data_IF_947907123681
#
_entry.id   IF_947907123681
#
_cell.length_a   1.000
_cell.length_b   1.000
_cell.length_c   1.000
_cell.angle_alpha   90.00
_cell.angle_beta   90.00
_cell.angle_gamma   90.00
#
_symmetry.space_group_name_H-M   'P 1'
#
loop_
_entity.id
_entity.type
_entity.pdbx_description
1 polymer ?
#
# COMPACT_ATOMS: atom_id res chain seq x y z
N UNK A 1 12.02 -16.51 -9.16
CA UNK A 1 13.02 -15.89 -8.41
C UNK A 1 13.65 -14.95 -9.73
N UNK A 2 14.14 -13.74 -9.02
CA UNK A 2 14.60 -12.27 -9.45
C UNK A 2 16.50 -13.03 -9.24
N UNK A 3 16.94 -12.90 -11.12
CA UNK A 3 18.52 -13.12 -11.03
C UNK A 3 19.08 -12.69 -9.96
N UNK A 4 18.82 -11.02 -10.04
CA UNK A 4 19.72 -10.00 -9.85
C UNK A 4 18.46 -8.71 -9.58
N UNK A 5 18.55 -8.41 -8.32
CA UNK A 5 17.93 -7.21 -7.45
C UNK A 5 17.89 -6.00 -8.70
N UNK A 6 18.96 -5.62 -8.31
CA UNK A 6 19.86 -4.42 -9.51
C UNK A 6 19.09 -4.45 -10.78
N UNK A 7 19.00 -5.30 -11.45
CA UNK A 7 18.40 -5.76 -13.11
C UNK A 7 16.98 -5.31 -12.78
N UNK A 8 16.44 -6.08 -11.79
CA UNK A 8 15.06 -6.02 -11.74
C UNK A 8 14.42 -4.33 -11.26
N UNK A 9 15.45 -3.70 -10.51
CA UNK A 9 14.74 -2.38 -10.05
C UNK A 9 15.26 -1.44 -11.01
N UNK A 10 16.11 -1.78 -11.98
CA UNK A 10 16.25 -1.00 -13.50
C UNK A 10 14.79 -0.85 -14.11
N UNK A 11 14.37 -2.54 -14.34
CA UNK A 11 13.42 -3.03 -14.83
C UNK A 11 11.76 -2.34 -14.54
N UNK A 12 11.81 -2.16 -13.28
CA UNK A 12 10.78 -1.36 -12.52
C UNK A 12 10.76 0.51 -12.94
N UNK A 13 12.05 1.03 -13.25
CA UNK A 13 11.84 2.14 -12.82
C UNK A 13 11.61 2.70 -14.31
N UNK A 14 12.05 1.46 -15.27
CA UNK A 14 12.27 1.99 -16.98
C UNK A 14 10.14 1.65 -17.00
N UNK A 15 9.11 0.96 -16.29
CA UNK A 15 8.25 0.80 -16.55
C UNK A 15 7.34 1.59 -16.08
N UNK A 16 8.02 2.49 -14.72
CA UNK A 16 7.75 3.52 -14.30
C UNK A 16 7.29 5.01 -15.21
N UNK A 17 8.98 4.69 -15.95
CA UNK A 17 8.83 5.92 -16.27
C UNK A 17 8.35 5.92 -18.25
N UNK A 18 8.36 4.64 -18.27
CA UNK A 18 7.68 4.40 -19.70
C UNK A 18 5.83 4.71 -19.66
N UNK A 19 5.72 4.56 -18.34
CA UNK A 19 4.24 5.17 -18.24
C UNK A 19 4.51 6.75 -17.95
N UNK A 20 4.98 7.24 -17.58
CA UNK A 20 5.09 8.97 -17.50
C UNK A 20 4.92 8.91 -15.91
N UNK A 21 4.66 8.03 -15.19
CA UNK A 21 4.36 8.60 -13.79
C UNK A 21 4.94 9.37 -12.58
N UNK A 22 4.80 9.87 -11.72
CA UNK A 22 5.48 11.03 -11.15
C UNK A 22 6.85 10.68 -10.51
N UNK A 23 7.88 12.19 -10.46
CA UNK A 23 9.05 11.45 -9.88
C UNK A 23 9.11 10.57 -8.73
N UNK A 24 8.18 10.63 -7.59
CA UNK A 24 8.14 10.27 -6.77
C UNK A 24 7.72 8.65 -6.76
N UNK A 25 6.76 8.26 -7.75
CA UNK A 25 6.40 7.11 -8.14
C UNK A 25 7.81 6.34 -8.45
N UNK A 26 8.79 6.83 -9.29
CA UNK A 26 9.94 6.47 -9.95
C UNK A 26 10.48 6.26 -8.51
N UNK A 27 11.06 7.28 -7.92
CA UNK A 27 12.25 7.42 -6.70
C UNK A 27 11.44 6.08 -6.03
N UNK A 28 9.96 5.78 -5.79
CA UNK A 28 9.51 4.79 -4.68
C UNK A 28 9.91 3.06 -5.28
N UNK A 29 9.77 3.43 -6.86
CA UNK A 29 10.66 1.83 -7.37
C UNK A 29 11.58 2.06 -7.35
N UNK A 30 12.50 2.92 -7.16
CA UNK A 30 13.87 2.77 -6.72
C UNK A 30 14.43 1.93 -6.01
N UNK A 31 13.24 2.77 -4.36
CA UNK A 31 14.14 2.10 -3.12
C UNK A 31 13.16 0.79 -2.80
N UNK A 32 11.88 0.69 -3.41
CA UNK A 32 11.23 -1.00 -3.05
C UNK A 32 11.56 -1.82 -2.18
N UNK A 33 13.13 -2.80 -2.84
CA UNK A 33 13.57 -3.38 -2.38
C UNK A 33 15.03 -3.47 -1.87
N UNK A 34 15.31 -2.16 -1.25
CA UNK A 34 16.67 -1.68 -1.14
C UNK A 34 17.53 -2.54 -0.20
N UNK A 35 16.21 -3.22 1.20
CA UNK A 35 16.33 -4.01 2.09
C UNK A 35 17.00 -5.65 1.72
N UNK A 36 16.69 -5.96 0.27
CA UNK A 36 17.81 -7.35 -0.52
C UNK A 36 18.78 -7.22 -0.06
N UNK A 37 19.25 -5.55 -0.77
CA UNK A 37 20.64 -5.61 -0.21
C UNK A 37 21.69 -5.96 0.67
N UNK A 38 20.72 -6.34 2.17
CA UNK A 38 21.65 -6.86 3.64
C UNK A 38 20.45 -7.47 4.30
N UNK A 39 20.31 -8.71 3.00
CA UNK A 39 20.34 -9.98 3.49
C UNK A 39 21.30 -11.22 3.17
N UNK A 40 21.11 -11.75 4.76
CA UNK A 40 22.23 -12.84 5.24
C UNK A 40 22.32 -13.65 3.65
N UNK A 41 23.52 -14.17 3.49
CA UNK A 41 23.32 -14.88 1.87
C UNK A 41 22.72 -16.63 2.55
N UNK A 42 22.45 -17.15 3.62
CA UNK A 42 21.69 -17.67 3.99
C UNK A 42 20.07 -17.78 3.46
N UNK A 43 19.41 -16.75 3.84
CA UNK A 43 17.85 -16.26 3.33
C UNK A 43 17.86 -15.98 1.70
N UNK A 44 19.13 -16.14 1.19
CA UNK A 44 19.18 -16.24 -0.52
C UNK A 44 17.88 -17.24 -1.10
N UNK A 45 16.86 -17.46 -2.46
CA UNK A 45 17.01 -15.89 -2.70
C UNK A 45 15.54 -15.47 -1.88
N UNK A 46 14.91 -15.90 -1.09
CA UNK A 46 13.83 -15.30 -0.55
C UNK A 46 13.69 -14.04 0.08
N UNK A 47 14.83 -13.34 0.45
CA UNK A 47 14.90 -12.38 0.94
C UNK A 47 13.74 -11.99 2.40
N UNK A 48 13.79 -12.72 2.99
CA UNK A 48 12.66 -12.79 4.07
C UNK A 48 13.26 -11.34 4.76
N UNK A 49 12.04 -10.52 5.16
CA UNK A 49 12.16 -9.58 5.89
C UNK A 49 12.90 -8.43 5.40
N UNK A 50 13.10 -7.92 3.68
CA UNK A 50 13.70 -7.18 3.44
C UNK A 50 12.38 -6.16 3.49
N UNK A 51 11.83 -5.90 3.84
CA UNK A 51 10.61 -4.87 3.91
C UNK A 51 11.21 -3.99 4.97
N UNK A 52 11.04 -4.99 6.35
CA UNK A 52 11.66 -4.08 7.25
C UNK A 52 13.10 -3.10 7.22
N UNK A 53 13.92 -4.59 6.89
CA UNK A 53 15.07 -3.75 6.64
C UNK A 53 15.50 -2.77 6.00
N UNK A 54 14.67 -2.46 4.80
CA UNK A 54 14.21 -1.78 4.23
C UNK A 54 14.31 -0.09 4.38
N UNK A 55 13.45 -0.37 5.13
CA UNK A 55 13.09 0.92 6.23
C UNK A 55 13.88 2.19 6.37
N UNK A 56 14.55 1.60 7.36
CA UNK A 56 16.00 2.05 8.15
C UNK A 56 16.56 2.93 6.61
N UNK A 57 17.29 1.92 5.68
CA UNK A 57 18.01 2.02 4.61
C UNK A 57 17.49 3.29 3.83
N UNK A 58 16.05 3.02 3.75
CA UNK A 58 15.46 4.13 2.93
C UNK A 58 15.24 5.61 3.59
N UNK A 59 15.03 5.29 4.76
CA UNK A 59 15.19 6.71 5.75
C UNK A 59 16.26 7.48 5.81
N UNK A 60 17.45 6.94 5.91
CA UNK A 60 18.75 7.73 6.27
C UNK A 60 19.26 7.78 4.66
N UNK A 61 18.80 7.16 3.73
CA UNK A 61 19.46 7.83 2.19
C UNK A 61 18.66 9.12 1.92
N UNK A 62 17.08 9.14 2.57
CA UNK A 62 16.40 10.50 2.12
C UNK A 62 16.31 11.19 3.10
N UNK A 63 17.23 11.18 4.74
CA UNK A 63 17.64 12.19 5.12
C UNK A 63 19.13 13.00 4.48
N UNK A 64 19.47 11.97 4.27
CA UNK A 64 21.01 12.32 3.54
C UNK A 64 20.88 12.87 2.04
N UNK A 65 20.25 12.86 1.10
CA UNK A 65 19.72 13.23 0.17
C UNK A 65 18.86 14.53 0.05
N UNK A 66 18.40 14.75 1.64
CA UNK A 66 17.07 16.02 1.38
C UNK A 66 16.18 15.58 0.71
N UNK A 67 15.63 14.46 0.61
CA UNK A 67 14.35 13.86 -0.65
C UNK A 67 13.22 14.50 0.16
N UNK A 68 12.53 15.20 -0.61
CA UNK A 68 11.24 16.05 -0.24
C UNK A 68 10.04 15.22 0.26
N UNK A 69 9.34 15.56 1.62
CA UNK A 69 8.37 14.66 2.40
C UNK A 69 7.87 14.21 1.59
N UNK A 70 6.69 14.33 0.56
CA UNK A 70 6.01 12.97 -0.34
C UNK A 70 6.53 12.17 -0.68
N UNK A 71 7.50 12.32 -1.13
CA UNK A 71 8.71 11.35 -2.15
C UNK A 71 9.21 10.39 -0.92
N UNK A 72 9.81 11.12 0.35
CA UNK A 72 10.13 10.29 0.92
C UNK A 72 9.41 9.29 2.29
N UNK A 73 8.05 9.82 2.50
CA UNK A 73 6.51 8.96 2.49
C UNK A 73 6.36 8.20 1.52
N UNK A 74 6.31 8.33 0.47
CA UNK A 74 5.72 7.11 -0.66
C UNK A 74 6.85 5.94 -0.70
N UNK A 75 8.03 6.58 -0.35
CA UNK A 75 9.07 5.67 -0.75
C UNK A 75 8.63 4.29 0.66
N UNK A 76 8.82 5.29 1.60
CA UNK A 76 8.86 4.31 3.23
C UNK A 76 7.87 3.36 2.99
N UNK A 77 6.02 4.31 2.20
CA UNK A 77 5.22 3.24 1.88
C UNK A 77 4.86 2.11 1.29
N UNK A 78 5.57 2.05 0.29
CA UNK A 78 6.14 1.00 -0.61
C UNK A 78 6.97 0.29 -0.17
N UNK A 79 7.95 0.58 0.05
CA UNK A 79 9.31 -0.72 1.08
C UNK A 79 8.67 -0.95 1.90
N UNK A 80 7.78 -0.94 2.86
CA UNK A 80 7.20 -1.54 3.76
C UNK A 80 5.90 -2.40 3.30
N UNK A 81 5.24 -2.09 2.24
CA UNK A 81 4.08 -2.78 2.39
C UNK A 81 3.78 -3.14 0.78
N UNK A 82 4.64 -3.21 -0.07
CA UNK A 82 3.86 -3.80 -1.52
C UNK A 82 4.04 -5.29 -1.71
N UNK A 83 4.63 -5.88 -0.66
CA UNK A 83 4.21 -7.37 -0.51
C UNK A 83 2.83 -7.73 0.06
N UNK A 84 2.18 -6.76 0.67
CA UNK A 84 0.83 -7.02 0.79
C UNK A 84 -0.19 -6.63 -0.16
N UNK A 85 0.06 -5.14 -1.37
CA UNK A 85 -0.21 -5.05 -2.51
C UNK A 85 -0.28 -6.51 -3.39
N UNK A 86 1.03 -7.66 -3.51
CA UNK A 86 1.01 -8.53 -4.57
C UNK A 86 -0.37 -9.50 -3.97
N UNK A 87 -0.55 -9.74 -2.77
CA UNK A 87 -1.04 -10.53 -2.25
C UNK A 87 -2.59 -10.18 -2.08
N UNK A 88 -3.12 -9.28 -2.41
CA UNK A 88 -4.33 -8.23 -2.13
C UNK A 88 -5.76 -8.96 -2.52
N UNK A 89 -5.32 -10.06 -3.62
CA UNK A 89 -6.32 -10.63 -4.18
C UNK A 89 -6.65 -12.17 -3.03
N UNK A 90 -5.84 -12.36 -2.21
CA UNK A 90 -5.73 -13.22 -1.37
C UNK A 90 -6.30 -12.84 0.21
N UNK A 91 -6.42 -11.47 0.41
CA UNK A 91 -6.60 -11.13 1.78
C UNK A 91 -8.07 -11.00 1.74
N UNK A 92 -8.30 -11.47 3.33
CA UNK A 92 -9.92 -10.95 3.68
C UNK A 92 -9.98 -9.41 3.59
N UNK A 93 -11.44 -9.08 3.89
CA UNK A 93 -11.98 -7.63 4.00
C UNK A 93 -11.17 -6.42 5.16
N UNK A 94 -11.07 -7.79 6.34
CA UNK A 94 -10.59 -7.03 7.04
C UNK A 94 -8.83 -6.73 7.47
N UNK A 95 -8.21 -7.69 5.92
CA UNK A 95 -7.11 -7.09 6.10
C UNK A 95 -6.55 -6.08 4.97
N UNK A 96 -7.35 -5.85 3.75
CA UNK A 96 -7.84 -5.13 2.86
C UNK A 96 -8.32 -3.89 3.56
N UNK A 97 -9.16 -3.67 4.39
CA UNK A 97 -9.68 -2.52 5.53
C UNK A 97 -8.48 -1.78 6.15
N UNK A 98 -7.60 -2.79 6.70
CA UNK A 98 -6.47 -2.75 7.70
C UNK A 98 -5.31 -2.05 6.44
N UNK A 99 -5.33 -2.59 5.49
CA UNK A 99 -3.94 -1.89 4.45
C UNK A 99 -4.25 -0.72 4.07
N UNK A 100 -5.55 -0.46 3.77
CA UNK A 100 -6.48 0.75 3.30
C UNK A 100 -6.22 2.02 4.79
N UNK A 101 -6.21 1.34 6.22
CA UNK A 101 -6.05 2.54 6.94
C UNK A 101 -4.86 2.94 7.42
N UNK A 102 -3.75 1.82 7.13
CA UNK A 102 -1.80 1.79 7.83
C UNK A 102 -1.88 2.87 6.65
N UNK A 103 -2.26 2.80 5.56
CA UNK A 103 -1.97 3.32 4.12
C UNK A 103 -2.01 5.26 4.14
N UNK A 104 -3.40 5.01 5.01
CA UNK A 104 -3.92 6.13 4.95
C UNK A 104 -4.77 6.81 3.85
N UNK A 105 -5.19 5.95 3.49
CA UNK A 105 -5.73 5.89 1.90
C UNK A 105 -7.16 6.90 1.60
N UNK A 106 -7.82 6.56 2.50
CA UNK A 106 -8.79 7.47 3.44
C UNK A 106 -8.73 9.00 3.16
N UNK A 107 -7.87 9.70 3.62
CA UNK A 107 -6.95 10.79 3.58
C UNK A 107 -6.23 11.24 2.55
N UNK A 108 -5.30 10.65 1.80
CA UNK A 108 -4.70 10.85 0.79
C UNK A 108 -4.83 9.15 -0.29
N UNK A 109 -6.20 9.45 -0.81
CA UNK A 109 -6.14 8.47 -1.82
C UNK A 109 -5.26 9.03 -3.13
N UNK A 110 -4.43 9.98 -3.43
CA UNK A 110 -3.56 10.32 -4.45
C UNK A 110 -2.19 9.87 -3.93
N UNK A 111 -2.24 9.48 -3.01
CA UNK A 111 -0.63 8.71 -2.26
C UNK A 111 -1.04 6.98 -2.38
N UNK A 112 -2.15 6.91 -2.20
CA UNK A 112 -2.76 5.76 -1.89
C UNK A 112 -2.57 5.02 -3.97
N UNK A 113 -2.86 5.48 -4.60
CA UNK A 113 -2.70 5.59 -6.12
C UNK A 113 -1.39 5.45 -6.54
N UNK A 114 -0.62 6.22 -5.92
CA UNK A 114 1.16 6.50 -6.11
C UNK A 114 1.71 5.15 -5.75
N UNK A 115 1.40 5.11 -4.85
CA UNK A 115 1.34 3.63 -4.05
C UNK A 115 1.39 2.38 -5.04
N UNK A 116 -0.14 2.07 -4.91
CA UNK A 116 -0.24 1.18 -6.53
C UNK A 116 0.26 1.66 -7.61
N UNK A 117 0.53 2.43 -8.26
CA UNK A 117 1.79 2.45 -9.35
C UNK A 117 2.75 2.27 -9.37
N UNK A 118 3.30 2.35 -8.06
CA UNK A 118 4.57 1.84 -7.67
C UNK A 118 4.74 0.01 -7.76
N UNK A 119 3.76 -0.11 -6.91
CA UNK A 119 3.56 -2.15 -6.75
C UNK A 119 3.16 -2.32 -8.69
N UNK A 120 2.78 -2.04 -9.47
CA UNK A 120 1.86 -2.50 -10.82
C UNK A 120 3.28 -2.09 -11.52
N UNK A 121 4.28 -1.25 -11.29
CA UNK A 121 5.57 -1.49 -11.95
C UNK A 121 6.36 -2.73 -11.54
N UNK A 122 6.75 -2.74 -9.94
CA UNK A 122 7.14 -3.91 -9.63
C UNK A 122 6.83 -5.23 -10.13
N UNK A 123 5.90 -5.20 -10.27
CA UNK A 123 4.96 -6.17 -10.80
C UNK A 123 5.48 -6.80 -12.53
N UNK A 124 5.30 -5.33 -13.61
CA UNK A 124 5.44 -5.14 -14.52
C UNK A 124 7.16 -5.38 -15.25
N UNK A 125 8.14 -5.06 -13.88
CA UNK A 125 8.99 -4.56 -14.05
C UNK A 125 9.93 -6.25 -14.31
N UNK A 126 9.08 -7.52 -14.06
CA UNK A 126 9.41 -8.77 -14.12
C UNK A 126 9.70 -9.46 -15.39
N UNK A 127 10.66 -10.12 -15.60
CA UNK A 127 10.95 -10.84 -16.84
C UNK A 127 9.70 -11.66 -17.49
N UNK A 128 8.91 -11.39 -18.17
CA UNK A 128 7.69 -11.93 -18.83
C UNK A 128 6.17 -11.41 -18.40
N UNK A 129 6.59 -10.69 -17.47
CA UNK A 129 5.27 -9.95 -17.30
C UNK A 129 4.42 -8.38 -17.55
N UNK A 130 5.35 -7.76 -18.55
CA UNK A 130 5.18 -6.91 -18.90
C UNK A 130 3.88 -6.37 -19.68
N UNK A 131 3.12 -7.55 -19.90
CA UNK A 131 1.72 -7.56 -20.79
C UNK A 131 0.89 -7.94 -19.79
N UNK A 132 1.42 -8.99 -18.53
CA UNK A 132 0.45 -9.08 -18.12
C UNK A 132 -0.86 -8.47 -17.07
N UNK A 133 -2.36 -8.58 -16.52
CA UNK A 133 -2.77 -7.99 -15.90
C UNK A 133 -2.51 -8.01 -14.41
N UNK A 134 -2.31 -6.24 -13.88
CA UNK A 134 -2.29 -6.44 -12.69
C UNK A 134 -3.43 -6.31 -11.88
N UNK A 135 -4.43 -7.16 -11.24
CA UNK A 135 -5.59 -6.98 -11.13
C UNK A 135 -5.86 -6.51 -9.68
N UNK A 136 -4.54 -6.83 -8.85
CA UNK A 136 -4.69 -6.19 -7.45
C UNK A 136 -4.94 -4.88 -7.52
N UNK A 137 -4.52 -3.97 -8.55
CA UNK A 137 -4.41 -2.28 -7.99
C UNK A 137 -6.20 -2.36 -8.36
N UNK A 138 -6.76 -2.40 -9.44
CA UNK A 138 -7.77 -2.05 -9.24
C UNK A 138 -8.95 -3.12 -8.67
N UNK A 139 -8.65 -3.62 -8.00
CA UNK A 139 -8.97 -4.23 -6.64
C UNK A 139 -9.34 -3.56 -5.48
N UNK A 140 -7.85 -3.31 -5.15
CA UNK A 140 -7.37 -2.04 -3.89
C UNK A 140 -8.21 -0.79 -3.99
N UNK A 141 -8.33 -0.30 -5.03
CA UNK A 141 -9.29 0.81 -5.90
C UNK A 141 -10.73 0.68 -5.35
N UNK A 142 -11.11 -0.52 -6.06
CA UNK A 142 -12.59 -0.49 -5.96
C UNK A 142 -12.94 -0.90 -4.08
N UNK A 143 -11.83 -1.52 -3.50
CA UNK A 143 -12.22 -1.48 -2.06
C UNK A 143 -12.44 -0.38 -1.48
N UNK A 144 -11.55 0.61 -1.66
CA UNK A 144 -11.14 1.63 -0.98
C UNK A 144 -12.57 2.85 -1.16
N UNK A 145 -12.61 2.72 -2.68
CA UNK A 145 -14.19 3.37 -3.18
C UNK A 145 -15.37 3.07 -2.35
N UNK A 146 -15.67 1.67 -2.01
CA UNK A 146 -16.64 1.08 -0.83
C UNK A 146 -17.02 1.57 0.09
N UNK A 147 -15.36 1.44 0.56
CA UNK A 147 -15.57 2.12 2.10
C UNK A 147 -15.25 3.29 2.31
N UNK A 148 -15.13 4.48 1.24
CA UNK A 148 -15.19 5.64 1.29
C UNK A 148 -17.21 5.96 1.21
N UNK A 149 -17.20 5.74 0.66
CA UNK A 149 -18.97 5.69 0.46
C UNK A 149 -19.60 5.41 2.10
N UNK A 150 -19.11 5.04 2.98
CA UNK A 150 -19.17 4.82 3.93
C UNK A 150 -20.09 6.28 5.04
N UNK A 151 -21.20 6.37 4.94
CA UNK A 151 -21.76 7.58 5.53
C UNK A 151 -21.01 7.45 7.39
N UNK A 152 -19.86 7.56 7.34
CA UNK A 152 -19.47 8.43 8.63
C UNK A 152 -20.38 9.20 9.59
N UNK A 153 -20.22 10.16 9.35
CA UNK A 153 -21.44 11.03 10.06
C UNK A 153 -22.62 10.40 10.11
N UNK A 154 -23.16 9.78 9.52
CA UNK A 154 -24.36 9.50 10.05
C UNK A 154 -24.45 8.25 11.38
N UNK A 155 -23.26 7.84 11.02
CA UNK A 155 -22.92 6.50 12.41
C UNK A 155 -22.69 6.86 13.55
N UNK A 156 -21.86 8.32 13.71
CA UNK A 156 -21.44 8.88 14.32
C UNK A 156 -22.56 9.96 15.22
N UNK A 157 -23.94 10.54 14.16
CA UNK A 157 -24.58 11.24 14.59
C UNK A 157 -25.40 10.30 15.65
N UNK A 158 -26.31 8.92 14.77
CA UNK A 158 -26.91 8.03 15.70
C UNK A 158 -26.27 7.57 17.28
N UNK A 159 -25.28 7.15 16.76
CA UNK A 159 -23.83 6.71 18.28
C UNK A 159 -24.46 7.89 19.30
N UNK A 160 -24.25 9.54 19.00
CA UNK A 160 -24.08 10.48 19.81
C UNK A 160 -25.30 10.54 20.45
N UNK A 161 -26.42 10.63 19.84
CA UNK A 161 -28.03 10.59 20.23
C UNK A 161 -28.31 9.30 21.59
N UNK A 162 -27.84 8.32 21.04
CA UNK A 162 -28.06 7.25 21.84
C UNK A 162 -26.98 6.70 22.77
N UNK A 163 -25.67 7.78 23.43
CA UNK A 163 -24.57 7.29 23.82
C UNK A 163 -24.29 8.81 25.10
N UNK A 164 -25.43 9.55 25.21
CA UNK A 164 -25.09 10.86 26.10
C UNK A 164 -24.15 10.48 27.21
N UNK A 165 -22.95 11.13 27.30
CA UNK A 165 -22.24 10.73 28.65
C UNK A 165 -21.24 9.64 28.39
N UNK A 166 -21.15 8.83 27.50
CA UNK A 166 -20.70 8.10 27.41
C UNK A 166 -19.21 8.49 27.49
N UNK A 167 -17.83 7.90 28.17
CA UNK A 167 -17.02 8.32 28.06
C UNK A 167 -15.83 7.78 27.27
N UNK A 168 -16.34 6.36 26.45
CA UNK A 168 -15.74 5.99 25.29
C UNK A 168 -16.26 6.09 24.38
N UNK A 169 -17.46 7.04 24.19
CA UNK A 169 -18.26 7.52 22.70
C UNK A 169 -17.25 6.91 21.53
N UNK A 170 -16.59 8.25 21.68
CA UNK A 170 -15.24 8.27 20.21
C UNK A 170 -14.63 7.26 19.86
N UNK A 171 -14.31 6.21 21.27
CA UNK A 171 -13.74 4.68 20.55
C UNK A 171 -15.28 3.84 19.98
N UNK A 172 -15.97 3.78 20.56
CA UNK A 172 -17.37 3.10 19.59
C UNK A 172 -17.60 3.73 18.32
N UNK A 173 -17.33 5.28 18.38
CA UNK A 173 -17.97 5.72 17.15
C UNK A 173 -16.82 5.40 15.86
N UNK A 174 -15.62 5.09 16.03
CA UNK A 174 -14.42 4.70 15.46
C UNK A 174 -14.11 2.95 15.20
N UNK A 175 -14.88 2.38 16.08
CA UNK A 175 -15.39 0.91 16.02
C UNK A 175 -16.26 0.33 14.75
N UNK A 176 -17.38 1.02 15.14
CA UNK A 176 -18.44 1.00 14.09
C UNK A 176 -18.50 1.75 12.93
N UNK A 177 -17.32 2.53 12.36
CA UNK A 177 -17.28 2.84 11.22
C UNK A 177 -16.15 2.45 10.45
N UNK A 178 -15.31 1.54 11.21
CA UNK A 178 -14.44 0.79 10.84
C UNK A 178 -15.19 -0.97 10.70
N UNK A 179 -16.12 -1.12 11.11
CA UNK A 179 -16.93 -2.30 10.79
C UNK A 179 -17.67 -1.97 9.26
N UNK A 180 -18.28 -1.22 9.08
CA UNK A 180 -18.95 -0.41 8.40
C UNK A 180 -18.20 -0.41 7.01
N UNK A 181 -16.76 -0.38 6.76
CA UNK A 181 -16.30 -0.08 6.20
C UNK A 181 -15.59 -1.89 5.46
N UNK A 182 -15.11 -2.50 6.92
CA UNK A 182 -14.93 -3.76 6.49
C UNK A 182 -16.30 -4.80 5.73
N UNK A 183 -17.67 -4.26 6.09
CA UNK A 183 -18.74 -5.08 5.52
C UNK A 183 -18.88 -4.34 3.51
N UNK A 184 -18.69 -2.72 3.72
CA UNK A 184 -19.05 -2.33 2.44
C UNK A 184 -17.23 -3.34 1.53
N UNK A 185 -16.56 -3.11 1.97
CA UNK A 185 -15.42 -4.04 1.32
C UNK A 185 -15.52 -5.75 1.31
N UNK A 186 -16.37 -6.30 2.32
CA UNK A 186 -16.73 -7.89 1.88
C UNK A 186 -18.09 -7.74 0.86
N UNK A 187 -18.90 -6.42 0.92
CA UNK A 187 -19.93 -7.39 -0.33
C UNK A 187 -18.98 -6.91 -1.62
N UNK A 188 -17.81 -6.38 -1.96
CA UNK A 188 -17.37 -6.29 -3.37
C UNK A 188 -17.03 -7.46 -3.32
N UNK A 189 -16.31 -7.86 -2.77
CA UNK A 189 -15.91 -9.37 -2.58
C UNK A 189 -16.01 -10.18 -3.17
N UNK A 190 -17.51 -10.10 -2.46
CA UNK A 190 -18.23 -11.27 -3.07
C UNK A 190 -18.97 -11.50 -4.42
N UNK A 191 -19.25 -9.75 -5.03
CA UNK A 191 -19.71 -9.89 -6.50
C UNK A 191 -18.42 -10.20 -8.12
N UNK A 192 -17.78 -11.14 -7.46
CA UNK A 192 -16.14 -11.42 -8.28
C UNK A 192 -16.75 -12.30 -9.42
#
# INVERSE_FOLDING_TARGET
PEIDTGVHVMMVIDHAAARQYALEVRFAALMHDLGKGTTPPEQWPQHAGHEVRGIALVDALCERLRVPGEARALALLVTRLHGEVHRALDLTATEIAELLRSTDAYRKPDRFDAFLQTCASDFHGRPGFAQQEYRQMAHLQRALQAAIQVDAGAIAGRLQRNNTGNAHLSMLINQHIYSAKVAAIKEILILR
#
